data_IF_110514380306
#
_entry.id   IF_110514380306
#
_cell.length_a   1.000
_cell.length_b   1.000
_cell.length_c   1.000
_cell.angle_alpha   90.00
_cell.angle_beta   90.00
_cell.angle_gamma   90.00
#
_symmetry.space_group_name_H-M   'P 1'
#
loop_
_entity.id
_entity.type
_entity.pdbx_description
1 polymer ?
#
# COMPACT_ATOMS: atom_id res chain seq x y z
N UNK A 1 2.88 -14.70 -6.07
CA UNK A 1 2.25 -14.11 -4.92
C UNK A 1 1.03 -14.94 -5.63
N UNK A 2 0.03 -15.04 -4.50
CA UNK A 2 -1.19 -15.54 -5.11
C UNK A 2 -1.96 -13.94 -4.10
N UNK A 3 -2.82 -13.77 -4.56
CA UNK A 3 -4.11 -12.70 -4.43
C UNK A 3 -4.73 -12.66 -2.86
N UNK A 4 -4.72 -14.46 -2.27
CA UNK A 4 -5.00 -14.46 -1.01
C UNK A 4 -4.24 -13.67 0.01
N UNK A 5 -2.64 -13.47 -0.22
CA UNK A 5 -1.31 -13.24 0.60
C UNK A 5 -1.44 -11.70 0.85
N UNK A 6 -2.08 -10.95 -0.26
CA UNK A 6 -2.18 -9.45 -0.10
C UNK A 6 -3.33 -8.68 0.34
N UNK A 7 -2.67 -8.62 1.48
CA UNK A 7 -4.00 -7.70 2.93
C UNK A 7 -3.48 -6.20 2.91
N UNK A 8 -4.73 -5.26 2.77
CA UNK A 8 -4.29 -4.28 3.23
C UNK A 8 -5.49 -3.93 4.09
N UNK A 9 -5.10 -2.14 4.71
CA UNK A 9 -5.86 -1.84 5.59
C UNK A 9 -6.93 -1.15 5.21
N UNK A 10 -8.13 -1.02 5.33
CA UNK A 10 -9.07 0.29 4.83
C UNK A 10 -8.57 1.61 5.48
N UNK A 11 -8.40 2.70 4.51
CA UNK A 11 -7.94 3.76 5.63
C UNK A 11 -9.12 4.72 5.98
N UNK A 12 -10.10 4.33 5.72
CA UNK A 12 -11.42 4.49 6.60
C UNK A 12 -11.88 4.29 7.82
N UNK A 13 -11.86 2.84 8.00
CA UNK A 13 -12.53 2.16 9.11
C UNK A 13 -11.20 1.38 9.76
N UNK A 14 -9.95 1.48 9.06
CA UNK A 14 -8.63 0.21 9.55
C UNK A 14 -9.16 -1.21 9.23
N UNK A 15 -9.85 -1.44 9.38
CA UNK A 15 -9.91 -2.88 8.70
C UNK A 15 -9.69 -4.05 7.63
N UNK A 16 -9.06 -4.72 8.33
CA UNK A 16 -8.15 -5.89 7.10
C UNK A 16 -8.90 -6.06 6.22
N UNK A 17 -8.16 -5.48 5.03
CA UNK A 17 -9.33 -6.03 3.38
C UNK A 17 -8.35 -7.20 2.78
N UNK A 18 -8.60 -8.13 1.68
CA UNK A 18 -8.23 -8.83 1.32
C UNK A 18 -8.21 -8.08 -0.19
N UNK A 19 -7.45 -8.51 -1.06
CA UNK A 19 -6.86 -8.17 -2.62
C UNK A 19 -8.48 -8.42 -2.85
N UNK A 20 -8.92 -7.66 -3.56
CA UNK A 20 -10.12 -8.10 -4.33
C UNK A 20 -9.99 -8.70 -6.07
N UNK A 21 -8.77 -7.62 -6.76
CA UNK A 21 -8.36 -7.72 -7.93
C UNK A 21 -6.98 -7.13 -7.82
N UNK A 22 -6.22 -7.70 -8.87
CA UNK A 22 -4.87 -7.52 -9.02
C UNK A 22 -4.65 -7.82 -10.66
N UNK A 23 -4.34 -6.37 -10.76
CA UNK A 23 -3.66 -6.29 -12.46
C UNK A 23 -2.02 -6.22 -12.23
N UNK A 24 -1.07 -5.84 -13.58
CA UNK A 24 0.14 -5.72 -13.86
C UNK A 24 0.90 -5.02 -12.55
N UNK A 25 0.44 -3.93 -12.15
CA UNK A 25 0.80 -2.60 -11.67
C UNK A 25 -0.22 -2.36 -10.35
N UNK A 26 -0.87 -2.65 -10.20
CA UNK A 26 -2.10 -1.84 -9.06
C UNK A 26 -2.79 -3.58 -8.19
N UNK A 27 -2.90 -3.65 -7.13
CA UNK A 27 -3.83 -4.18 -6.18
C UNK A 27 -5.27 -3.62 -5.69
N UNK A 28 -6.22 -4.14 -5.99
CA UNK A 28 -7.11 -3.21 -5.47
C UNK A 28 -8.10 -3.75 -4.65
N UNK A 29 -8.38 -3.28 -3.49
CA UNK A 29 -9.15 -3.67 -2.08
C UNK A 29 -9.94 -2.97 -1.90
N UNK A 30 -11.39 -3.86 -2.11
CA UNK A 30 -12.40 -3.22 -1.71
C UNK A 30 -13.22 -3.76 -0.39
N UNK A 31 -13.18 -2.36 0.46
CA UNK A 31 -14.21 -2.50 1.68
C UNK A 31 -15.36 -2.37 1.80
N UNK A 32 -16.24 -3.92 2.20
CA UNK A 32 -17.30 -3.84 1.99
C UNK A 32 -18.40 -2.88 3.17
N UNK A 33 -17.83 -2.90 4.07
CA UNK A 33 -17.86 -2.18 5.40
C UNK A 33 -18.35 -0.54 5.32
N UNK A 34 -17.02 0.17 4.22
CA UNK A 34 -17.18 1.41 4.11
C UNK A 34 -17.85 1.99 2.60
N UNK A 35 -18.19 0.52 1.68
CA UNK A 35 -17.90 1.11 0.35
C UNK A 35 -16.53 1.49 -0.65
N UNK A 36 -15.58 1.32 -0.13
CA UNK A 36 -14.70 2.41 -1.01
C UNK A 36 -13.74 1.05 -1.75
N UNK A 37 -13.16 1.70 -2.58
CA UNK A 37 -11.73 0.93 -3.62
C UNK A 37 -10.43 1.69 -2.81
N UNK A 38 -9.09 0.58 -2.84
CA UNK A 38 -8.09 1.24 -2.34
C UNK A 38 -7.22 0.74 -3.63
N UNK A 39 -6.50 1.39 -4.28
CA UNK A 39 -5.63 0.63 -4.94
C UNK A 39 -4.10 1.23 -4.64
N UNK A 40 -3.40 0.07 -4.06
CA UNK A 40 -2.17 -0.11 -3.95
C UNK A 40 -1.30 -0.84 -5.08
N UNK A 41 -0.15 0.09 -5.24
CA UNK A 41 0.71 -0.63 -6.41
C UNK A 41 1.18 -2.13 -5.58
N UNK A 42 1.18 -2.71 -6.78
CA UNK A 42 1.91 -4.62 -6.34
C UNK A 42 3.45 -4.74 -6.25
N UNK A 43 4.08 -3.29 -6.63
CA UNK A 43 5.51 -3.36 -6.14
C UNK A 43 5.78 -3.56 -4.52
N UNK A 44 4.78 -2.65 -3.36
CA UNK A 44 4.95 -2.19 -2.36
C UNK A 44 4.35 -4.18 -1.61
N UNK A 45 4.18 -5.08 -2.44
CA UNK A 45 3.82 -6.55 -2.05
C UNK A 45 4.60 -7.44 -2.77
N UNK A 46 5.51 -6.76 -3.47
CA UNK A 46 6.62 -7.78 -3.94
C UNK A 46 7.86 -6.80 -2.84
N UNK A 47 8.13 -7.79 -1.96
CA UNK A 47 9.21 -8.12 -0.97
C UNK A 47 10.30 -7.87 -1.65
N UNK A 48 11.01 -6.67 -2.65
CA UNK A 48 12.90 -6.55 -2.41
C UNK A 48 12.58 -4.98 -1.10
N UNK A 49 13.41 -5.66 0.15
CA UNK A 49 13.88 -4.72 0.75
C UNK A 49 13.24 -3.44 0.70
N UNK A 50 12.63 -2.83 0.78
CA UNK A 50 12.94 -1.30 0.61
C UNK A 50 14.29 -0.89 1.55
N UNK A 51 14.99 -0.23 0.90
CA UNK A 51 15.94 0.43 1.51
C UNK A 51 15.31 1.52 2.35
N UNK A 52 15.45 1.75 3.81
CA UNK A 52 14.68 2.59 4.57
C UNK A 52 14.76 4.24 3.75
N UNK A 53 13.64 4.88 4.09
CA UNK A 53 13.30 6.03 3.33
C UNK A 53 14.40 6.60 3.71
N UNK A 54 15.19 7.29 2.15
CA UNK A 54 16.31 8.11 2.31
C UNK A 54 15.94 9.67 2.40
N UNK A 55 16.04 9.79 4.10
CA UNK A 55 15.94 10.34 4.72
C UNK A 55 16.99 11.93 3.86
N UNK A 56 16.41 12.73 3.18
CA UNK A 56 16.98 13.53 2.53
C UNK A 56 16.05 15.08 2.51
N UNK A 57 16.40 16.30 2.85
CA UNK A 57 18.01 16.91 3.30
C UNK A 57 18.14 17.70 4.21
N UNK A 58 18.54 17.42 5.73
CA UNK A 58 19.56 18.47 6.41
C UNK A 58 19.15 19.80 5.09
N UNK A 59 19.31 20.61 5.35
CA UNK A 59 19.41 22.24 5.34
C UNK A 59 19.14 23.28 6.37
N UNK A 60 19.34 22.75 7.49
CA UNK A 60 19.89 24.21 8.18
C UNK A 60 20.59 25.36 7.27
N UNK A 61 20.39 26.34 6.60
CA UNK A 61 20.83 27.68 6.93
C UNK A 61 20.26 28.81 7.36
N UNK A 62 21.39 28.92 8.25
CA UNK A 62 20.85 30.32 9.24
C UNK A 62 21.81 31.30 8.27
N UNK A 63 21.49 32.66 7.79
CA UNK A 63 22.25 33.74 7.54
C UNK A 63 21.57 34.82 8.35
#
# INVERSE_FOLDING_TARGET
>A
MRLGDMKAKCRKCGKELKADSKDDDFVTFYCMVCGIYTNIPVEQFKDEPQPAPVDKPEKKESQ
#
